data_IF_749741559539
#
_entry.id   IF_749741559539
#
_cell.length_a   1.000
_cell.length_b   1.000
_cell.length_c   1.000
_cell.angle_alpha   90.00
_cell.angle_beta   90.00
_cell.angle_gamma   90.00
#
_symmetry.space_group_name_H-M   'P 1'
#
loop_
_entity.id
_entity.type
_entity.pdbx_description
1 polymer ?
#
# COMPACT_ATOMS: atom_id res chain seq x y z
N UNK A 1 54.65 -24.96 24.11
CA UNK A 1 53.46 -26.05 24.61
C UNK A 1 52.74 -24.99 25.68
N UNK A 2 52.05 -24.66 25.79
CA UNK A 2 50.61 -24.13 25.37
C UNK A 2 49.83 -25.35 27.16
N UNK A 3 49.46 -24.21 27.79
CA UNK A 3 48.42 -24.74 28.53
C UNK A 3 47.33 -23.69 28.04
N UNK A 4 46.69 -24.72 27.40
CA UNK A 4 45.16 -23.69 26.98
C UNK A 4 43.74 -23.90 28.34
N UNK A 5 43.77 -22.67 28.71
CA UNK A 5 43.21 -22.61 29.53
C UNK A 5 41.82 -22.66 29.12
N UNK A 6 40.86 -23.79 29.33
CA UNK A 6 39.31 -23.55 28.65
C UNK A 6 39.14 -22.37 29.05
N UNK A 7 38.46 -21.49 28.43
CA UNK A 7 38.03 -20.15 28.49
C UNK A 7 36.54 -20.63 28.94
N UNK A 8 36.53 -19.93 30.23
CA UNK A 8 35.06 -19.52 30.92
C UNK A 8 33.83 -19.18 29.63
N UNK A 9 33.48 -19.81 29.18
CA UNK A 9 31.96 -20.05 28.31
C UNK A 9 31.14 -19.59 29.32
N UNK A 10 31.32 -18.76 30.22
CA UNK A 10 30.14 -17.65 30.82
C UNK A 10 28.77 -18.56 30.24
N UNK A 11 27.76 -18.44 31.53
CA UNK A 11 26.80 -19.07 30.89
C UNK A 11 26.04 -17.83 29.96
N UNK A 12 24.98 -18.70 29.12
CA UNK A 12 24.45 -17.36 27.94
C UNK A 12 23.69 -16.56 28.91
N UNK A 13 24.04 -15.32 28.59
CA UNK A 13 23.51 -14.30 29.11
C UNK A 13 22.25 -14.03 28.48
N UNK A 14 21.11 -13.56 29.46
CA UNK A 14 19.85 -13.61 29.00
C UNK A 14 19.67 -12.85 27.72
N UNK A 15 18.86 -12.90 26.81
CA UNK A 15 19.06 -11.55 26.18
C UNK A 15 18.10 -10.08 26.76
N UNK A 16 18.49 -9.05 26.59
CA UNK A 16 17.48 -7.70 27.33
C UNK A 16 16.31 -8.10 26.65
N UNK A 17 15.30 -7.24 27.76
CA UNK A 17 14.21 -6.99 28.02
C UNK A 17 14.20 -5.72 26.30
N UNK A 18 13.29 -6.05 25.16
CA UNK A 18 13.38 -5.53 24.19
C UNK A 18 12.48 -3.86 24.51
N UNK A 19 11.59 -3.78 25.93
CA UNK A 19 10.96 -2.36 26.15
C UNK A 19 12.51 -1.10 26.39
N UNK A 20 13.31 -1.84 27.01
CA UNK A 20 14.25 -1.30 27.12
C UNK A 20 14.75 0.02 26.14
N UNK A 21 14.43 -0.61 24.83
CA UNK A 21 14.48 0.17 23.59
C UNK A 21 13.65 1.14 22.98
N UNK A 22 11.94 1.14 23.34
CA UNK A 22 10.90 1.90 23.07
C UNK A 22 10.99 3.40 22.97
N UNK A 23 11.49 3.67 24.71
CA UNK A 23 11.59 5.21 25.30
C UNK A 23 12.00 6.12 24.06
N UNK A 24 11.27 7.36 23.68
CA UNK A 24 11.59 8.33 22.27
C UNK A 24 12.81 8.72 22.28
N UNK A 25 13.90 9.08 23.53
CA UNK A 25 14.86 9.56 23.53
C UNK A 25 16.39 8.13 23.22
N UNK A 26 15.82 7.54 23.70
CA UNK A 26 16.76 5.96 22.92
C UNK A 26 16.48 5.47 21.60
N UNK A 27 15.04 6.05 21.19
CA UNK A 27 14.95 5.66 19.89
C UNK A 27 15.54 6.77 18.73
N UNK A 28 15.81 7.81 19.28
CA UNK A 28 16.60 9.09 18.75
C UNK A 28 17.87 8.62 18.46
N UNK A 29 18.97 8.52 19.81
CA UNK A 29 19.64 7.90 19.58
C UNK A 29 19.90 6.60 18.89
N UNK A 30 19.77 5.85 18.93
CA UNK A 30 19.89 4.77 17.60
C UNK A 30 19.70 5.04 16.05
N UNK A 31 18.83 6.06 15.77
CA UNK A 31 18.53 6.51 14.57
C UNK A 31 19.34 7.44 14.19
N UNK A 32 19.86 8.74 15.48
CA UNK A 32 21.15 9.02 14.59
C UNK A 32 22.45 8.11 14.94
N UNK A 33 22.87 6.62 15.49
CA UNK A 33 23.83 6.04 15.60
C UNK A 33 24.66 6.56 16.35
N UNK A 34 24.19 7.22 17.98
CA UNK A 34 24.57 7.74 18.92
C UNK A 34 25.23 6.83 19.93
N UNK A 35 25.68 5.86 19.71
CA UNK A 35 26.16 4.50 20.74
C UNK A 35 26.29 4.93 22.31
N UNK A 36 27.49 6.33 22.14
CA UNK A 36 27.50 7.13 23.94
C UNK A 36 26.40 6.65 24.21
N UNK A 37 25.22 7.31 23.70
CA UNK A 37 23.65 7.62 24.27
C UNK A 37 23.14 6.38 24.69
N UNK A 38 23.20 5.67 23.71
CA UNK A 38 22.83 3.89 23.67
C UNK A 38 23.28 3.62 25.26
N UNK A 39 24.92 3.38 25.39
CA UNK A 39 24.95 2.67 26.22
C UNK A 39 25.07 3.14 27.58
N UNK A 40 24.79 5.17 27.65
CA UNK A 40 24.70 5.47 28.85
C UNK A 40 23.13 4.72 29.30
N UNK A 41 22.39 5.05 28.60
CA UNK A 41 20.80 4.49 29.21
C UNK A 41 20.91 3.29 29.05
N UNK A 42 21.28 1.96 28.84
CA UNK A 42 22.06 0.82 29.35
C UNK A 42 22.35 0.95 30.60
N UNK A 43 23.34 1.57 30.72
CA UNK A 43 24.27 1.64 32.32
C UNK A 43 23.37 2.07 33.58
N UNK A 44 22.25 3.19 32.93
CA UNK A 44 21.46 3.74 34.01
C UNK A 44 20.06 2.23 34.33
N UNK A 45 20.07 1.91 33.51
CA UNK A 45 19.12 0.86 33.25
C UNK A 45 19.49 -0.47 34.14
N UNK A 46 21.06 -0.61 34.42
CA UNK A 46 21.46 -1.93 35.58
C UNK A 46 22.62 -2.43 34.68
N UNK A 47 22.77 -2.14 33.22
CA UNK A 47 23.66 -2.72 32.86
C UNK A 47 25.26 -2.72 32.72
N UNK A 48 26.11 -3.55 33.16
CA UNK A 48 27.37 -3.04 33.28
C UNK A 48 27.50 -3.06 32.03
N UNK A 49 29.09 -1.94 31.85
CA UNK A 49 29.86 -1.91 30.85
C UNK A 49 30.61 -3.66 30.32
N UNK A 50 30.85 -4.34 31.43
CA UNK A 50 31.51 -5.76 30.77
C UNK A 50 30.52 -6.75 30.50
N UNK A 51 29.09 -6.44 30.50
CA UNK A 51 28.31 -6.56 30.00
C UNK A 51 28.14 -6.67 28.44
N UNK A 52 27.86 -5.03 28.53
CA UNK A 52 27.85 -4.60 27.29
C UNK A 52 29.27 -4.92 26.17
N UNK A 53 30.50 -4.96 26.79
CA UNK A 53 31.41 -5.29 26.18
C UNK A 53 31.19 -6.94 25.33
N UNK A 54 30.67 -7.77 26.52
CA UNK A 54 30.77 -9.20 26.52
C UNK A 54 29.63 -9.44 25.35
N UNK A 55 28.39 -9.07 25.22
CA UNK A 55 26.97 -8.71 24.77
C UNK A 55 27.78 -8.48 22.95
N UNK A 56 28.33 -7.39 22.80
CA UNK A 56 28.50 -6.44 21.29
C UNK A 56 29.48 -7.21 20.95
N UNK A 57 30.69 -8.12 21.94
CA UNK A 57 31.90 -8.66 21.21
C UNK A 57 32.81 -7.45 21.26
N UNK A 58 32.87 -6.70 22.06
CA UNK A 58 33.38 -5.55 22.57
C UNK A 58 34.82 -5.49 23.89
N UNK A 59 35.61 -4.94 23.59
CA UNK A 59 37.01 -4.69 24.35
C UNK A 59 35.72 -3.94 25.99
N UNK A 60 36.40 -4.25 26.87
CA UNK A 60 35.67 -3.04 27.69
C UNK A 60 36.64 -1.88 27.76
N UNK A 61 37.71 -1.88 27.30
CA UNK A 61 38.38 -0.33 26.37
C UNK A 61 37.39 0.12 25.53
N UNK A 62 37.28 -0.14 24.54
CA UNK A 62 36.37 0.37 23.37
C UNK A 62 35.19 0.81 24.08
N UNK A 63 34.62 0.07 24.88
CA UNK A 63 33.20 0.69 25.20
C UNK A 63 33.17 1.99 26.31
N UNK A 64 34.41 1.64 27.22
CA UNK A 64 35.00 2.69 27.79
C UNK A 64 35.18 4.02 26.94
N UNK A 65 35.58 4.33 26.05
CA UNK A 65 36.21 4.75 24.99
C UNK A 65 34.50 5.60 23.93
N UNK A 66 33.84 4.61 23.62
CA UNK A 66 32.63 5.15 23.19
C UNK A 66 31.98 5.96 24.32
N UNK A 67 32.11 5.71 25.44
CA UNK A 67 31.21 6.50 26.69
C UNK A 67 31.61 7.82 26.56
N UNK A 68 32.88 7.64 26.39
CA UNK A 68 33.82 9.01 26.35
C UNK A 68 33.27 10.06 25.22
N UNK A 69 32.99 9.80 24.38
CA UNK A 69 33.22 10.36 22.57
C UNK A 69 32.82 9.51 21.88
N UNK A 70 33.96 8.69 21.96
CA UNK A 70 34.73 7.71 20.70
C UNK A 70 33.07 7.53 19.90
N UNK A 71 32.98 8.07 18.59
CA UNK A 71 32.23 7.47 17.60
C UNK A 71 32.64 6.17 16.79
N UNK A 72 31.47 5.51 16.65
CA UNK A 72 31.48 4.22 15.60
C UNK A 72 30.95 5.03 14.64
N UNK A 73 32.37 4.86 13.56
CA UNK A 73 31.81 5.31 12.33
C UNK A 73 31.64 3.92 11.26
N UNK A 74 32.34 2.91 11.56
CA UNK A 74 32.02 1.48 10.82
C UNK A 74 30.88 0.72 10.65
N UNK A 75 30.19 0.82 9.72
CA UNK A 75 28.69 0.26 9.31
C UNK A 75 28.58 -1.03 10.75
N UNK A 76 29.89 -2.22 10.18
CA UNK A 76 29.91 -3.82 10.61
C UNK A 76 29.79 -3.33 12.26
N UNK A 77 30.51 -2.76 12.65
CA UNK A 77 30.81 -2.65 13.87
C UNK A 77 29.37 -1.68 15.07
N UNK A 78 28.29 -1.27 13.84
CA UNK A 78 27.16 -0.55 14.16
C UNK A 78 26.49 -2.07 14.35
N UNK A 79 26.44 -2.99 13.00
CA UNK A 79 25.24 -3.91 13.37
C UNK A 79 25.88 -5.40 14.28
N UNK A 80 27.23 -5.24 14.46
CA UNK A 80 27.70 -6.38 15.71
C UNK A 80 27.18 -5.86 17.02
N UNK A 81 27.18 -4.47 17.23
CA UNK A 81 26.49 -4.28 18.30
C UNK A 81 25.23 -4.25 18.40
N UNK A 82 24.19 -3.93 17.49
CA UNK A 82 22.89 -4.33 17.57
C UNK A 82 22.42 -5.91 17.70
N UNK A 83 23.32 -6.81 16.80
CA UNK A 83 23.09 -8.40 16.83
C UNK A 83 23.22 -8.66 18.52
N UNK A 84 24.38 -7.91 19.05
CA UNK A 84 24.87 -8.41 20.17
C UNK A 84 23.69 -7.86 21.37
N UNK A 85 23.22 -6.76 21.63
CA UNK A 85 22.12 -6.47 22.30
C UNK A 85 20.78 -6.65 21.98
N UNK A 86 20.51 -7.29 20.98
CA UNK A 86 19.17 -7.73 20.41
C UNK A 86 18.40 -6.25 20.11
N UNK A 87 19.03 -5.52 19.76
CA UNK A 87 18.37 -4.51 18.75
C UNK A 87 17.97 -4.65 17.61
N UNK A 88 16.82 -4.62 17.51
CA UNK A 88 15.95 -4.63 16.26
C UNK A 88 16.58 -3.39 14.90
N UNK A 89 17.19 -4.26 13.82
CA UNK A 89 17.85 -3.64 12.82
C UNK A 89 17.57 -2.23 12.58
N UNK A 90 16.11 -2.00 12.52
CA UNK A 90 15.45 -1.14 12.24
C UNK A 90 15.22 0.16 13.37
N UNK A 91 16.05 0.23 14.29
CA UNK A 91 16.09 1.44 14.92
C UNK A 91 16.88 1.92 15.23
N UNK A 92 18.23 1.43 13.80
CA UNK A 92 19.63 1.96 14.00
C UNK A 92 19.21 2.23 12.31
N UNK A 93 18.01 2.17 11.50
CA UNK A 93 18.08 2.48 10.06
C UNK A 93 19.08 1.43 9.15
N UNK A 94 19.50 0.68 10.07
CA UNK A 94 20.27 -0.58 8.94
C UNK A 94 19.78 -1.62 8.67
N UNK A 95 18.86 -1.86 8.58
CA UNK A 95 17.58 -2.88 7.65
C UNK A 95 16.32 -2.11 8.16
N UNK A 96 15.09 -2.45 6.84
CA UNK A 96 13.90 -2.32 7.37
C UNK A 96 13.33 -3.32 8.17
N UNK A 97 13.70 -3.47 9.46
CA UNK A 97 13.25 -4.82 10.16
C UNK A 97 11.78 -4.52 10.36
N UNK A 98 11.56 -5.49 11.11
CA UNK A 98 9.67 -5.51 11.29
C UNK A 98 8.42 -4.84 11.78
N UNK A 99 9.38 -3.30 11.50
CA UNK A 99 8.58 -2.01 11.41
C UNK A 99 8.49 -1.18 10.09
N UNK A 100 8.90 -1.83 9.15
CA UNK A 100 8.95 -1.22 7.87
C UNK A 100 7.39 -1.93 7.24
N UNK A 101 6.06 -1.27 7.96
CA UNK A 101 5.28 -2.07 8.04
C UNK A 101 5.18 -0.83 6.75
N UNK A 102 4.52 -1.43 5.68
CA UNK A 102 3.35 -1.35 5.19
C UNK A 102 2.03 -0.48 5.72
N UNK A 103 1.26 -0.36 5.95
CA UNK A 103 -0.28 0.03 6.57
C UNK A 103 -1.27 -1.64 6.48
N UNK A 104 -0.46 -2.76 6.54
CA UNK A 104 -1.45 -4.37 6.71
C UNK A 104 -0.23 -5.19 6.52
N UNK A 105 0.80 -4.67 7.17
CA UNK A 105 1.93 -6.23 7.87
C UNK A 105 3.12 -6.83 7.31
N UNK A 106 3.57 -6.78 6.12
CA UNK A 106 4.38 -7.10 4.89
C UNK A 106 5.51 -6.70 4.94
N UNK A 107 6.34 -7.05 5.26
CA UNK A 107 7.95 -6.69 5.26
C UNK A 107 8.81 -6.65 3.39
N UNK A 108 9.32 -5.57 3.75
CA UNK A 108 10.24 -5.22 2.30
C UNK A 108 11.73 -5.99 1.70
N UNK A 109 12.12 -6.91 3.09
CA UNK A 109 13.19 -7.72 2.50
C UNK A 109 12.74 -8.99 1.74
N UNK A 110 11.30 -9.17 1.61
CA UNK A 110 10.94 -10.45 0.69
C UNK A 110 9.26 -9.37 0.15
N UNK A 111 9.44 -8.39 -1.35
CA UNK A 111 8.64 -7.65 -1.72
C UNK A 111 7.37 -8.98 -1.81
N UNK A 112 6.07 -8.88 -1.26
CA UNK A 112 5.20 -10.12 -1.55
C UNK A 112 5.28 -10.57 -2.89
N UNK A 113 5.25 -11.89 -3.46
CA UNK A 113 5.11 -12.00 -4.59
C UNK A 113 3.74 -11.23 -5.19
N UNK A 114 4.45 -10.68 -6.02
CA UNK A 114 3.09 -9.60 -6.72
C UNK A 114 3.33 -7.76 -6.55
N UNK A 115 4.48 -7.23 -5.71
CA UNK A 115 5.00 -5.87 -6.00
C UNK A 115 5.52 -5.53 -7.66
N UNK A 116 4.56 -5.84 -8.34
CA UNK A 116 5.46 -4.89 -10.04
C UNK A 116 6.47 -4.25 -9.86
N UNK A 117 7.53 -4.26 -10.43
CA UNK A 117 8.32 -3.36 -10.83
C UNK A 117 8.24 -1.80 -11.28
N UNK A 118 6.84 -2.25 -11.63
CA UNK A 118 6.06 -0.47 -11.77
C UNK A 118 5.69 0.10 -10.84
N UNK A 119 4.78 -0.31 -9.78
CA UNK A 119 4.80 0.15 -8.18
C UNK A 119 6.59 0.48 -7.81
N UNK A 120 6.94 0.06 -7.84
CA UNK A 120 8.88 -0.04 -7.20
C UNK A 120 9.37 0.99 -7.78
N UNK A 121 9.04 0.97 -9.10
CA UNK A 121 9.79 2.57 -10.02
C UNK A 121 9.02 3.70 -9.61
N UNK A 122 7.81 3.70 -9.51
CA UNK A 122 6.85 4.76 -8.97
C UNK A 122 7.11 5.43 -7.62
N UNK A 123 7.66 4.18 -6.88
CA UNK A 123 8.01 4.37 -5.47
C UNK A 123 9.44 5.22 -5.49
N UNK A 124 10.37 4.55 -6.35
CA UNK A 124 12.00 4.71 -6.63
C UNK A 124 12.08 6.19 -7.14
N UNK A 125 11.14 6.72 -7.90
CA UNK A 125 10.87 7.94 -8.58
C UNK A 125 10.33 9.22 -7.54
N UNK A 126 9.65 8.51 -6.91
CA UNK A 126 9.06 9.55 -5.16
C UNK A 126 10.64 9.59 -4.50
N UNK A 127 10.60 8.58 -4.14
CA UNK A 127 12.23 8.54 -3.40
C UNK A 127 13.21 9.42 -3.88
N UNK A 128 13.81 9.72 -5.29
CA UNK A 128 14.54 10.11 -5.84
C UNK A 128 14.37 11.51 -5.80
N UNK A 129 13.17 11.56 -6.19
CA UNK A 129 12.65 13.36 -6.27
C UNK A 129 12.68 13.84 -4.13
N UNK A 130 12.77 13.31 -3.65
CA UNK A 130 13.13 13.52 -2.24
C UNK A 130 14.65 14.11 -1.75
N UNK A 131 15.16 12.87 -2.49
CA UNK A 131 16.30 13.26 -2.47
C UNK A 131 17.43 14.24 -3.04
N UNK A 132 16.63 14.43 -4.31
CA UNK A 132 17.18 15.67 -5.08
C UNK A 132 16.96 17.24 -4.65
N UNK A 133 15.56 17.39 -4.08
CA UNK A 133 15.08 18.40 -3.74
C UNK A 133 15.06 19.15 -2.20
N UNK A 134 15.32 18.15 -1.45
CA UNK A 134 14.97 17.76 0.07
C UNK A 134 13.66 17.78 0.22
N UNK A 135 12.59 17.84 -0.39
CA UNK A 135 11.24 18.06 -0.03
C UNK A 135 10.67 16.72 -1.25
N UNK A 136 10.22 15.86 -1.09
CA UNK A 136 9.41 14.99 -1.97
C UNK A 136 9.06 15.99 -3.59
N UNK A 137 9.20 15.62 -5.05
CA UNK A 137 8.91 16.15 -5.81
C UNK A 137 7.15 17.31 -5.99
N UNK A 138 6.64 16.42 -4.55
CA UNK A 138 5.28 16.72 -4.36
C UNK A 138 5.37 18.38 -3.83
N UNK A 139 6.16 19.33 -4.77
CA UNK A 139 5.22 20.62 -4.44
C UNK A 139 4.31 21.01 -6.02
N UNK A 140 4.56 19.83 -6.39
CA UNK A 140 3.31 20.01 -7.49
C UNK A 140 2.06 20.04 -6.82
N UNK A 141 1.54 19.58 -5.46
CA UNK A 141 0.30 20.35 -4.65
C UNK A 141 0.02 21.55 -4.23
N UNK A 142 1.30 22.35 -3.93
CA UNK A 142 1.31 23.47 -4.07
C UNK A 142 1.05 23.96 -5.32
N UNK A 143 1.54 24.07 -6.42
CA UNK A 143 1.35 24.09 -7.17
C UNK A 143 0.43 23.30 -8.60
N UNK A 144 -0.59 22.79 -7.77
CA UNK A 144 -1.87 21.99 -8.44
C UNK A 144 -3.12 22.68 -7.84
N UNK A 145 -2.63 22.96 -6.72
CA UNK A 145 -3.41 24.27 -5.96
C UNK A 145 -3.93 25.43 -6.84
N UNK A 146 -2.24 25.53 -7.84
CA UNK A 146 -2.55 26.59 -8.78
C UNK A 146 -2.61 26.31 -10.38
N UNK A 147 -2.73 25.04 -10.58
CA UNK A 147 -3.21 23.80 -12.20
C UNK A 147 -4.60 23.29 -11.70
N UNK A 148 -5.42 23.20 -10.77
CA UNK A 148 -6.97 23.41 -10.45
C UNK A 148 -7.22 22.14 -9.86
N UNK A 149 -7.50 22.02 -8.51
CA UNK A 149 -8.60 21.30 -7.91
C UNK A 149 -9.44 22.68 -8.01
N UNK A 150 -10.76 22.86 -8.38
CA UNK A 150 -11.60 24.24 -7.89
C UNK A 150 -11.74 24.54 -6.57
N UNK A 151 -11.68 25.85 -6.19
CA UNK A 151 -11.30 25.87 -4.60
C UNK A 151 -12.43 25.78 -3.83
N UNK A 152 -12.17 25.36 -2.69
CA UNK A 152 -13.11 24.89 -1.82
C UNK A 152 -14.60 25.69 -2.26
N UNK A 153 -15.60 24.61 -3.01
CA UNK A 153 -16.64 25.22 -3.18
C UNK A 153 -18.36 25.19 -2.28
N UNK A 154 -18.51 26.27 -1.53
CA UNK A 154 -19.68 26.18 -0.56
C UNK A 154 -20.81 24.49 -1.52
N UNK A 155 -20.74 24.02 -0.55
CA UNK A 155 -21.96 22.79 -1.04
C UNK A 155 -23.21 23.66 -2.17
N UNK A 156 -23.58 22.78 -3.06
CA UNK A 156 -24.33 23.43 -3.66
C UNK A 156 -26.00 23.23 -2.89
N UNK A 157 -26.77 24.08 -3.35
CA UNK A 157 -28.05 24.52 -2.41
C UNK A 157 -29.18 22.96 -3.46
N UNK A 158 -28.41 22.81 -4.28
CA UNK A 158 -29.37 21.55 -5.07
C UNK A 158 -28.19 20.70 -6.26
N UNK A 159 -28.56 19.10 -6.25
CA UNK A 159 -27.97 18.51 -7.32
C UNK A 159 -28.56 18.67 -8.56
N UNK A 160 -27.17 18.32 -9.97
CA UNK A 160 -27.21 18.65 -10.90
C UNK A 160 -26.85 18.00 -11.69
N UNK A 161 -26.95 16.94 -13.13
CA UNK A 161 -25.95 16.46 -13.76
C UNK A 161 -24.62 17.50 -13.95
N UNK A 162 -24.39 18.58 -13.81
CA UNK A 162 -23.06 19.23 -13.86
C UNK A 162 -21.97 18.85 -12.46
N UNK A 163 -22.57 18.73 -11.59
CA UNK A 163 -21.85 17.99 -10.42
C UNK A 163 -21.43 16.69 -10.39
N UNK A 164 -22.55 15.67 -10.92
CA UNK A 164 -21.65 14.18 -11.42
C UNK A 164 -20.63 14.56 -12.78
N UNK A 165 -20.66 15.38 -13.48
CA UNK A 165 -19.54 15.53 -14.51
C UNK A 165 -18.54 15.99 -14.25
N UNK A 166 -18.85 17.15 -12.64
CA UNK A 166 -17.17 17.38 -12.02
C UNK A 166 -17.00 16.86 -11.23
N UNK A 167 -17.45 15.67 -10.71
CA UNK A 167 -16.57 14.20 -10.03
C UNK A 167 -15.91 13.72 -10.86
N UNK A 168 -17.03 13.36 -12.27
CA UNK A 168 -15.80 12.57 -12.83
C UNK A 168 -14.56 13.43 -13.78
N UNK A 169 -14.83 14.47 -14.12
CA UNK A 169 -13.50 15.60 -14.73
C UNK A 169 -12.87 15.30 -13.92
N UNK A 170 -12.96 15.34 -12.05
CA UNK A 170 -11.52 15.74 -11.50
C UNK A 170 -11.26 13.89 -10.98
N UNK A 171 -12.05 12.90 -11.15
CA UNK A 171 -11.29 11.73 -11.16
C UNK A 171 -10.99 11.05 -12.70
N UNK A 172 -11.02 11.84 -13.75
CA UNK A 172 -10.09 11.36 -15.23
C UNK A 172 -8.80 11.98 -14.36
N UNK A 173 -8.64 13.12 -14.14
CA UNK A 173 -7.78 14.26 -14.25
C UNK A 173 -6.76 13.42 -13.35
N UNK A 174 -7.14 13.27 -11.94
CA UNK A 174 -6.16 12.71 -11.14
C UNK A 174 -5.98 11.00 -11.54
N UNK A 175 -6.50 10.51 -11.83
CA UNK A 175 -6.15 9.25 -13.16
C UNK A 175 -5.00 9.42 -13.84
N UNK A 176 -5.17 10.58 -14.47
CA UNK A 176 -4.29 10.84 -15.93
C UNK A 176 -2.84 10.97 -15.08
N UNK A 177 -2.63 11.82 -14.05
CA UNK A 177 -1.82 11.96 -12.87
C UNK A 177 -1.07 10.89 -12.31
N UNK A 178 -2.13 10.20 -11.55
CA UNK A 178 -1.92 8.69 -10.81
C UNK A 178 -0.87 7.52 -11.88
N UNK A 179 -1.37 7.46 -12.87
CA UNK A 179 -0.55 7.05 -14.49
C UNK A 179 0.59 7.48 -15.06
N UNK A 180 0.30 8.69 -15.35
CA UNK A 180 1.58 9.60 -15.51
C UNK A 180 3.00 9.37 -14.70
N UNK A 181 2.79 9.83 -13.05
CA UNK A 181 3.52 10.27 -12.03
C UNK A 181 3.63 9.37 -11.04
N UNK A 182 2.81 8.50 -10.94
CA UNK A 182 2.75 7.44 -9.52
C UNK A 182 2.15 8.43 -8.49
N UNK A 183 1.57 7.35 -7.60
CA UNK A 183 1.22 8.27 -6.16
C UNK A 183 -0.04 8.71 -6.42
N UNK A 184 -0.67 10.06 -5.28
CA UNK A 184 -1.39 10.99 -5.69
C UNK A 184 -2.55 10.61 -4.53
N UNK A 185 -2.50 9.19 -3.71
CA UNK A 185 -3.40 9.15 -2.46
C UNK A 185 -3.75 10.12 -1.42
N UNK A 186 -3.26 11.43 -1.33
CA UNK A 186 -3.13 12.44 -0.48
C UNK A 186 -4.58 13.10 -1.28
N UNK A 187 -4.37 13.19 -2.30
CA UNK A 187 -5.35 13.97 -3.80
C UNK A 187 -6.34 13.56 -3.79
N UNK A 188 -6.50 12.54 -4.33
CA UNK A 188 -7.48 11.48 -4.09
C UNK A 188 -8.14 11.65 -3.00
N UNK A 189 -7.04 11.36 -1.43
CA UNK A 189 -8.31 11.29 -0.45
C UNK A 189 -8.94 13.07 -0.19
N UNK A 190 -8.32 13.98 -0.44
CA UNK A 190 -8.93 15.53 -0.42
C UNK A 190 -10.25 15.03 -1.09
N UNK A 191 -9.89 15.01 -2.45
CA UNK A 191 -11.54 14.77 -3.47
C UNK A 191 -12.38 14.06 -3.29
N UNK A 192 -12.02 12.97 -2.33
CA UNK A 192 -12.89 11.96 -1.66
C UNK A 192 -13.44 12.81 -0.46
N UNK A 193 -13.33 13.36 0.21
CA UNK A 193 -13.53 13.77 1.33
C UNK A 193 -14.56 14.95 1.05
N UNK A 194 -14.27 15.47 0.02
CA UNK A 194 -14.36 16.85 -1.00
C UNK A 194 -16.49 16.70 -1.38
N UNK A 195 -16.05 15.62 -1.99
CA UNK A 195 -17.00 14.97 -2.84
C UNK A 195 -18.07 14.63 -2.72
N UNK A 196 -17.46 13.75 -1.18
CA UNK A 196 -18.48 12.74 -0.75
C UNK A 196 -19.77 13.43 0.13
N UNK A 197 -19.53 14.54 0.67
CA UNK A 197 -20.25 15.68 1.50
C UNK A 197 -21.54 16.24 0.38
N UNK A 198 -21.15 15.32 -0.96
CA UNK A 198 -22.63 15.69 -2.20
C UNK A 198 -23.67 15.08 -1.84
N UNK A 199 -23.18 13.90 -1.15
CA UNK A 199 -24.28 12.80 -1.29
C UNK A 199 -25.44 13.37 -0.34
N UNK A 200 -25.36 14.35 0.65
CA UNK A 200 -26.04 15.23 1.89
C UNK A 200 -27.10 16.55 1.16
N UNK A 201 -26.96 16.83 -0.08
CA UNK A 201 -27.44 17.79 -0.89
C UNK A 201 -28.54 16.95 -1.32
N UNK A 202 -29.78 18.15 -1.64
CA UNK A 202 -31.44 17.62 -2.07
C UNK A 202 -31.00 17.60 -3.64
N UNK A 203 -31.78 16.75 -4.51
CA UNK A 203 -31.77 16.18 -5.70
C UNK A 203 -32.29 15.09 -6.06
N UNK A 204 -32.92 15.26 -7.19
CA UNK A 204 -33.32 14.11 -8.27
C UNK A 204 -32.62 12.67 -8.02
N UNK A 205 -33.26 11.83 -7.43
CA UNK A 205 -33.12 10.45 -7.43
C UNK A 205 -32.46 10.01 -8.21
N UNK A 206 -32.21 10.20 -9.60
CA UNK A 206 -31.17 10.20 -11.00
C UNK A 206 -30.10 10.22 -10.83
N UNK A 207 -30.14 12.38 -10.54
CA UNK A 207 -28.93 12.80 -10.22
C UNK A 207 -27.86 11.96 -9.03
N UNK A 208 -29.18 11.95 -7.95
CA UNK A 208 -28.03 11.16 -6.65
C UNK A 208 -27.51 10.28 -7.08
N UNK A 209 -27.89 9.04 -7.86
CA UNK A 209 -27.74 7.53 -8.35
C UNK A 209 -26.33 7.49 -9.43
N UNK A 210 -26.38 8.75 -10.29
CA UNK A 210 -25.21 8.86 -10.95
C UNK A 210 -23.94 9.53 -10.25
N UNK A 211 -24.27 10.33 -9.34
CA UNK A 211 -22.92 10.89 -8.04
C UNK A 211 -22.82 9.96 -7.27
N UNK A 212 -23.48 8.69 -7.34
CA UNK A 212 -22.91 7.76 -6.36
C UNK A 212 -22.33 6.62 -7.46
N UNK A 213 -22.67 6.31 -8.61
CA UNK A 213 -21.51 6.09 -9.25
C UNK A 213 -20.62 6.82 -10.01
N UNK A 214 -20.10 8.00 -9.88
CA UNK A 214 -19.35 8.67 -10.18
C UNK A 214 -18.28 8.97 -8.95
N UNK A 215 -18.70 8.82 -7.74
CA UNK A 215 -18.17 8.02 -6.29
C UNK A 215 -17.61 7.19 -6.16
N UNK A 216 -18.13 6.34 -6.48
CA UNK A 216 -17.99 5.03 -6.39
C UNK A 216 -16.46 4.74 -7.18
N UNK A 217 -16.49 5.08 -8.76
CA UNK A 217 -15.47 4.98 -9.42
C UNK A 217 -14.07 6.12 -9.05
N UNK A 218 -14.44 7.32 -8.34
CA UNK A 218 -13.70 8.23 -7.42
C UNK A 218 -12.70 7.43 -6.46
N UNK A 219 -13.42 6.51 -5.30
CA UNK A 219 -13.40 6.22 -4.26
C UNK A 219 -12.23 4.52 -4.96
N UNK A 220 -12.62 3.98 -5.77
CA UNK A 220 -11.95 3.18 -6.43
C UNK A 220 -10.37 3.26 -6.87
N UNK A 221 -10.69 4.64 -7.29
CA UNK A 221 -9.08 4.87 -7.95
C UNK A 221 -8.28 5.65 -6.65
N UNK A 222 -9.22 6.04 -5.59
CA UNK A 222 -8.63 6.56 -4.38
C UNK A 222 -8.04 5.29 -3.34
N UNK A 223 -8.34 4.10 -3.45
CA UNK A 223 -8.01 2.69 -3.04
C UNK A 223 -6.85 2.66 -3.66
N UNK A 224 -6.53 2.27 -4.74
CA UNK A 224 -5.47 2.00 -5.99
C UNK A 224 -4.53 3.51 -5.84
N UNK A 225 -4.25 4.46 -5.86
CA UNK A 225 -3.49 5.15 -5.31
C UNK A 225 -3.19 5.26 -3.47
N UNK A 226 -3.60 4.93 -2.88
CA UNK A 226 -3.46 4.52 -1.47
C UNK A 226 -3.07 2.84 -1.11
N UNK A 227 -3.14 1.94 -2.60
CA UNK A 227 -2.15 0.70 -2.13
C UNK A 227 -0.86 1.30 -2.77
N UNK A 228 -0.43 1.66 -3.94
CA UNK A 228 0.49 1.63 -4.74
C UNK A 228 1.35 3.29 -4.03
N UNK A 229 0.96 3.73 -2.84
CA UNK A 229 1.70 4.76 -2.16
C UNK A 229 1.92 4.08 -0.51
N UNK A 230 1.30 3.05 -0.37
CA UNK A 230 1.81 2.29 0.95
C UNK A 230 0.62 2.55 2.54
N UNK A 231 -0.10 3.36 1.96
CA UNK A 231 -1.73 4.03 2.88
C UNK A 231 -2.23 3.01 2.65
N UNK A 232 -3.31 2.89 3.84
CA UNK A 232 -4.77 2.02 4.06
C UNK A 232 -5.56 2.12 2.81
N UNK A 233 -6.00 1.23 2.05
CA UNK A 233 -6.68 1.07 0.79
C UNK A 233 -8.04 0.41 0.88
N UNK A 234 -8.15 -0.29 1.31
CA UNK A 234 -9.86 -1.81 1.76
C UNK A 234 -10.53 -0.51 2.32
N UNK A 235 -10.70 0.44 3.47
CA UNK A 235 -12.33 1.21 3.32
C UNK A 235 -12.64 2.39 2.10
N UNK A 236 -11.38 2.56 0.90
CA UNK A 236 -11.83 3.09 0.07
C UNK A 236 -12.80 2.19 -1.22
N UNK A 237 -12.01 1.00 -1.07
CA UNK A 237 -12.90 -0.22 -2.09
C UNK A 237 -14.52 -0.31 -1.66
N UNK A 238 -14.35 -0.61 -0.12
CA UNK A 238 -15.53 -1.31 0.75
C UNK A 238 -16.52 0.08 0.87
N UNK A 239 -16.45 1.47 0.34
CA UNK A 239 -17.05 2.32 0.03
C UNK A 239 -17.25 2.89 -1.16
N UNK A 240 -16.37 2.44 -2.29
CA UNK A 240 -16.70 2.75 -3.52
C UNK A 240 -18.03 0.97 -3.79
N UNK A 241 -17.87 0.00 -3.42
CA UNK A 241 -18.81 -0.95 -3.57
C UNK A 241 -20.21 -0.63 -2.99
N UNK A 242 -20.21 -0.22 -2.03
CA UNK A 242 -21.55 0.64 -1.42
C UNK A 242 -22.34 1.50 -1.69
N UNK A 243 -21.65 2.75 -2.39
CA UNK A 243 -21.92 3.62 -3.32
C UNK A 243 -22.69 3.15 -4.80
N UNK A 244 -21.95 2.00 -5.45
CA UNK A 244 -22.57 1.56 -6.53
C UNK A 244 -23.70 0.79 -6.22
N UNK A 245 -23.75 -0.16 -5.38
CA UNK A 245 -24.67 -1.03 -5.03
C UNK A 245 -26.27 0.01 -4.57
N UNK A 246 -25.78 1.12 -3.94
CA UNK A 246 -26.79 2.19 -3.78
C UNK A 246 -27.28 3.01 -4.84
N UNK A 247 -26.24 3.02 -6.10
CA UNK A 247 -26.74 3.29 -7.23
C UNK A 247 -27.26 2.80 -8.33
N UNK A 248 -27.32 1.16 -8.10
CA UNK A 248 -27.73 0.00 -9.23
C UNK A 248 -26.92 -0.13 -9.86
N UNK A 249 -25.83 0.21 -9.67
CA UNK A 249 -24.38 0.24 -10.78
C UNK A 249 -23.58 -1.11 -10.30
N UNK A 250 -24.19 -1.90 -11.81
CA UNK A 250 -23.43 -3.43 -11.32
C UNK A 250 -21.79 -3.36 -11.87
N UNK A 251 -21.36 -2.31 -12.75
CA UNK A 251 -19.86 -2.26 -13.37
C UNK A 251 -19.16 -2.10 -12.24
N UNK A 252 -19.68 -0.27 -11.75
CA UNK A 252 -18.97 -0.20 -10.66
C UNK A 252 -18.04 -1.28 -9.41
N UNK A 253 -20.01 -1.60 -8.71
CA UNK A 253 -19.37 -3.11 -7.83
C UNK A 253 -18.20 -3.91 -8.76
N UNK A 254 -17.97 -4.31 -9.82
CA UNK A 254 -17.29 -5.22 -10.57
C UNK A 254 -15.84 -4.36 -10.52
N UNK A 255 -16.02 -2.92 -10.70
CA UNK A 255 -14.64 -2.64 -11.31
C UNK A 255 -14.16 -2.61 -9.38
N UNK A 256 -14.74 -2.11 -8.59
CA UNK A 256 -14.19 -2.21 -7.10
C UNK A 256 -13.81 -3.37 -6.58
N UNK A 257 -14.55 -4.31 -6.87
CA UNK A 257 -14.06 -6.18 -6.64
C UNK A 257 -13.43 -5.95 -7.11
N UNK A 258 -12.80 -5.95 -8.47
CA UNK A 258 -11.92 -5.88 -9.04
C UNK A 258 -10.24 -5.50 -8.66
N UNK A 259 -10.43 -4.08 -8.67
CA UNK A 259 -9.30 -3.53 -7.68
C UNK A 259 -9.07 -4.09 -6.46
N UNK A 260 -9.84 -4.09 -5.39
CA UNK A 260 -9.79 -5.32 -4.26
C UNK A 260 -8.95 -5.96 -4.00
N UNK A 261 -9.36 -7.14 -5.35
CA UNK A 261 -9.17 -8.79 -5.35
C UNK A 261 -7.38 -8.48 -6.12
N UNK A 262 -7.09 -7.31 -6.67
CA UNK A 262 -6.11 -7.32 -7.17
C UNK A 262 -5.10 -6.98 -6.07
N UNK A 263 -5.39 -5.96 -5.06
CA UNK A 263 -4.74 -5.31 -4.11
C UNK A 263 -3.94 -6.79 -3.10
N UNK A 264 -5.49 -7.58 -3.08
CA UNK A 264 -5.53 -8.73 -1.82
C UNK A 264 -4.28 -9.72 -2.48
N UNK A 265 -4.09 -9.51 -4.09
CA UNK A 265 -3.16 -10.86 -4.84
C UNK A 265 -1.82 -10.40 -4.22
N UNK A 266 -2.07 -9.42 -4.82
CA UNK A 266 -0.85 -8.48 -3.92
C UNK A 266 0.09 -8.49 -2.90
N UNK A 267 -0.93 -8.91 -1.95
CA UNK A 267 -0.90 -8.81 -0.51
C UNK A 267 -0.94 -9.99 -0.08
N UNK A 268 -0.37 -11.41 -1.04
CA UNK A 268 -0.40 -12.48 -0.63
C UNK A 268 -1.73 -12.89 0.17
N UNK A 269 -2.84 -12.59 -0.38
CA UNK A 269 -4.45 -12.96 0.17
C UNK A 269 -4.47 -13.60 -0.99
N UNK A 270 -4.57 -14.64 -2.26
CA UNK A 270 -5.27 -14.99 -3.23
C UNK A 270 -6.67 -15.56 -2.93
N UNK A 271 -6.93 -16.17 -1.92
CA UNK A 271 -8.02 -17.21 -1.23
C UNK A 271 -9.37 -15.72 -1.79
N UNK A 272 -9.19 -14.48 -0.66
CA UNK A 272 -9.80 -13.34 -0.41
C UNK A 272 -10.19 -12.91 -1.55
N UNK A 273 -8.56 -12.63 -2.43
CA UNK A 273 -9.06 -12.28 -3.87
C UNK A 273 -9.83 -12.71 -4.96
N UNK A 274 -9.85 -14.19 -4.76
CA UNK A 274 -10.45 -14.97 -5.75
C UNK A 274 -11.94 -14.55 -5.63
N UNK A 275 -12.53 -14.92 -4.51
CA UNK A 275 -13.41 -14.56 -3.58
C UNK A 275 -14.32 -13.10 -4.38
N UNK A 276 -13.49 -11.85 -4.34
CA UNK A 276 -13.67 -10.84 -4.98
C UNK A 276 -14.16 -10.83 -6.13
N UNK A 277 -12.87 -11.62 -7.12
CA UNK A 277 -13.31 -11.60 -8.37
C UNK A 277 -14.57 -12.58 -8.97
N UNK A 278 -14.63 -13.55 -7.88
CA UNK A 278 -16.20 -14.06 -8.62
C UNK A 278 -17.41 -13.03 -8.27
N UNK A 279 -17.33 -12.32 -7.43
CA UNK A 279 -18.06 -11.56 -7.06
C UNK A 279 -18.38 -10.13 -7.80
N UNK A 280 -17.25 -9.95 -8.70
CA UNK A 280 -17.54 -9.00 -10.00
C UNK A 280 -17.86 -9.81 -11.24
N UNK A 281 -17.53 -11.30 -11.28
CA UNK A 281 -17.48 -12.10 -12.63
C UNK A 281 -19.75 -12.22 -12.48
N UNK A 282 -19.92 -12.54 -10.66
CA UNK A 282 -21.62 -12.63 -10.84
C UNK A 282 -22.15 -11.57 -11.25
N UNK A 283 -21.78 -10.13 -10.63
CA UNK A 283 -22.11 -9.29 -10.84
C UNK A 283 -22.42 -8.69 -12.39
N UNK A 284 -21.19 -9.19 -13.08
CA UNK A 284 -21.53 -8.74 -14.54
C UNK A 284 -22.16 -10.30 -15.58
N UNK A 285 -21.90 -11.05 -14.80
CA UNK A 285 -22.27 -12.56 -15.55
C UNK A 285 -23.87 -12.93 -15.71
N UNK A 286 -24.77 -11.96 -15.13
CA UNK A 286 -26.36 -12.07 -14.87
C UNK A 286 -27.60 -11.71 -13.72
N UNK A 287 -28.48 -11.49 -13.87
CA UNK A 287 -29.81 -11.52 -12.63
C UNK A 287 -29.10 -12.71 -11.85
N UNK A 288 -28.73 -11.96 -10.49
CA UNK A 288 -28.57 -12.97 -9.50
C UNK A 288 -29.99 -13.40 -8.71
N UNK A 289 -30.07 -14.77 -8.24
CA UNK A 289 -31.45 -15.27 -7.74
C UNK A 289 -31.98 -14.33 -6.39
N UNK A 290 -32.83 -13.85 -6.52
CA UNK A 290 -33.52 -12.81 -5.51
C UNK A 290 -33.21 -12.00 -5.18
N UNK A 291 -31.40 -11.11 -6.20
CA UNK A 291 -32.09 -9.67 -6.43
C UNK A 291 -32.85 -9.02 -7.34
N UNK A 292 -33.02 -8.09 -7.81
CA UNK A 292 -33.75 -7.43 -8.97
C UNK A 292 -32.56 -7.57 -9.33
N UNK A 293 -32.67 -7.92 -10.91
CA UNK A 293 -31.97 -7.69 -12.25
C UNK A 293 -31.47 -6.09 -11.73
N UNK A 294 -29.97 -6.25 -11.61
CA UNK A 294 -29.67 -4.47 -11.37
C UNK A 294 -29.37 -4.26 -12.63
N UNK A 295 -30.72 -3.98 -13.74
CA UNK A 295 -31.19 -3.55 -15.22
C UNK A 295 -30.99 -1.75 -15.09
N UNK A 296 -30.82 -1.29 -14.12
CA UNK A 296 -30.87 0.12 -14.04
C UNK A 296 -29.55 0.58 -15.14
N UNK A 297 -28.81 0.53 -15.27
CA UNK A 297 -27.69 0.57 -16.20
C UNK A 297 -26.92 -0.34 -16.83
N UNK A 298 -27.09 -2.09 -17.56
CA UNK A 298 -27.00 -2.61 -18.37
C UNK A 298 -27.15 -1.73 -18.90
N UNK A 299 -26.21 -0.90 -20.29
CA UNK A 299 -25.98 -0.75 -21.15
C UNK A 299 -25.08 -1.89 -21.56
N UNK A 300 -26.55 -2.99 -22.81
CA UNK A 300 -25.58 -4.08 -22.81
C UNK A 300 -24.76 -3.86 -23.86
N UNK A 301 -24.67 -2.31 -24.28
CA UNK A 301 -23.15 -2.05 -24.85
C UNK A 301 -21.94 -1.28 -24.50
N UNK A 302 -21.94 -1.45 -23.18
CA UNK A 302 -21.28 -0.41 -22.34
C UNK A 302 -20.00 -1.47 -22.88
N UNK A 303 -19.01 -0.48 -23.61
CA UNK A 303 -17.42 -1.10 -23.79
C UNK A 303 -16.44 -1.55 -22.96
N UNK A 304 -17.05 -0.82 -21.55
CA UNK A 304 -16.00 -1.24 -20.59
C UNK A 304 -16.46 -2.71 -19.96
N UNK A 305 -17.94 -3.04 -20.04
CA UNK A 305 -18.26 -4.63 -19.41
C UNK A 305 -17.27 -5.48 -20.41
N UNK A 306 -16.70 -5.52 -21.25
CA UNK A 306 -16.22 -6.67 -22.02
C UNK A 306 -14.66 -6.70 -21.04
N UNK A 307 -14.12 -5.29 -21.15
CA UNK A 307 -12.76 -4.64 -20.22
C UNK A 307 -12.66 -5.58 -19.11
N UNK A 308 -13.53 -5.24 -18.27
CA UNK A 308 -13.78 -5.33 -16.42
C UNK A 308 -13.67 -6.82 -16.52
N UNK A 309 -14.40 -7.43 -17.34
CA UNK A 309 -14.90 -9.19 -16.95
C UNK A 309 -13.59 -10.11 -17.70
N UNK A 310 -12.88 -9.27 -18.94
CA UNK A 310 -11.68 -10.08 -19.29
C UNK A 310 -10.60 -9.88 -17.77
N UNK A 311 -10.63 -8.94 -17.27
CA UNK A 311 -9.80 -8.58 -16.53
C UNK A 311 -10.05 -9.70 -15.16
N UNK A 312 -11.06 -9.73 -14.92
CA UNK A 312 -11.82 -10.64 -14.07
C UNK A 312 -11.63 -11.99 -13.89
N UNK A 313 -11.27 -12.56 -15.38
CA UNK A 313 -11.11 -13.90 -15.81
C UNK A 313 -9.44 -14.02 -15.42
N UNK A 314 -8.81 -12.79 -16.01
CA UNK A 314 -7.26 -13.37 -15.56
C UNK A 314 -6.92 -12.67 -14.39
N UNK A 315 -7.36 -12.19 -13.82
CA UNK A 315 -7.15 -12.05 -12.24
C UNK A 315 -7.35 -13.30 -11.48
N UNK A 316 -8.34 -13.91 -11.85
CA UNK A 316 -8.95 -15.22 -11.23
C UNK A 316 -8.08 -16.03 -11.45
N UNK A 317 -7.35 -16.15 -13.04
CA UNK A 317 -6.61 -17.31 -13.11
C UNK A 317 -5.03 -17.65 -12.50
N UNK A 318 -4.57 -16.13 -12.04
CA UNK A 318 -3.41 -15.85 -11.45
C UNK A 318 -3.79 -16.26 -9.55
N UNK A 319 -5.30 -16.08 -9.39
CA UNK A 319 -5.43 -16.04 -8.00
C UNK A 319 -5.17 -17.49 -7.91
N UNK A 320 -6.15 -18.55 -8.82
CA UNK A 320 -6.02 -19.83 -8.92
C UNK A 320 -4.55 -20.58 -8.75
N UNK A 321 -4.14 -20.23 -10.23
CA UNK A 321 -2.31 -20.32 -9.76
C UNK A 321 -1.54 -20.39 -8.48
N UNK A 322 -1.62 -19.45 -7.87
CA UNK A 322 -1.13 -19.32 -6.48
C UNK A 322 -1.65 -20.19 -5.24
N UNK A 323 -2.66 -20.81 -5.41
CA UNK A 323 -3.43 -21.61 -4.87
C UNK A 323 -3.36 -23.11 -5.48
N UNK A 324 -2.19 -23.47 -6.21
CA UNK A 324 -2.22 -24.67 -6.86
C UNK A 324 -3.31 -24.95 -7.55
N UNK A 325 -4.13 -24.22 -8.32
CA UNK A 325 -5.39 -24.62 -8.87
C UNK A 325 -5.19 -24.74 -10.30
N UNK A 326 -4.31 -25.40 -10.70
CA UNK A 326 -3.78 -25.47 -12.28
C UNK A 326 -4.97 -25.40 -13.62
N UNK A 327 -5.85 -26.52 -13.13
CA UNK A 327 -6.93 -26.30 -13.77
C UNK A 327 -8.32 -25.46 -14.38
N UNK A 328 -8.34 -24.91 -13.00
CA UNK A 328 -9.38 -23.27 -12.95
C UNK A 328 -8.44 -22.59 -13.64
N UNK A 329 -7.13 -22.31 -13.59
CA UNK A 329 -6.55 -21.14 -14.03
C UNK A 329 -6.41 -21.24 -15.53
N UNK A 330 -6.05 -22.10 -15.66
CA UNK A 330 -6.60 -22.60 -17.41
C UNK A 330 -7.61 -22.43 -17.71
N UNK A 331 -8.43 -22.73 -17.40
CA UNK A 331 -10.18 -22.45 -17.66
C UNK A 331 -10.52 -21.08 -17.54
N UNK A 332 -9.66 -20.38 -16.64
CA UNK A 332 -10.19 -18.95 -16.77
C UNK A 332 -9.45 -17.84 -17.72
N UNK A 333 -8.21 -18.05 -18.21
CA UNK A 333 -7.55 -17.63 -19.45
C UNK A 333 -7.97 -17.67 -20.75
N UNK A 334 -8.61 -19.28 -20.62
CA UNK A 334 -9.34 -19.66 -22.00
C UNK A 334 -10.37 -18.75 -22.26
N UNK A 335 -11.14 -18.11 -21.38
CA UNK A 335 -12.37 -17.43 -21.08
C UNK A 335 -11.86 -15.82 -20.87
N UNK A 336 -10.85 -15.28 -20.70
CA UNK A 336 -10.40 -13.71 -21.06
C UNK A 336 -10.10 -13.79 -22.59
N UNK A 337 -9.18 -15.06 -23.00
CA UNK A 337 -9.07 -14.88 -24.31
C UNK A 337 -10.04 -14.69 -25.35
N UNK A 338 -11.19 -15.28 -24.78
CA UNK A 338 -12.46 -14.56 -26.07
C UNK A 338 -12.99 -14.02 -25.35
N UNK A 339 -12.75 -13.68 -24.13
CA UNK A 339 -13.96 -11.99 -24.18
C UNK A 339 -13.40 -10.61 -24.38
N UNK A 340 -12.22 -10.28 -24.14
CA UNK A 340 -11.12 -9.42 -24.38
C UNK A 340 -10.22 -9.30 -24.89
N UNK A 341 -10.52 -7.70 -26.45
CA UNK A 341 -9.31 -7.91 -27.18
C UNK A 341 -8.63 -6.30 -26.69
N UNK A 342 -7.89 -5.96 -25.97
CA UNK A 342 -7.22 -5.00 -25.38
C UNK A 342 -7.08 -3.51 -26.36
N UNK A 343 -7.57 -2.53 -26.07
CA UNK A 343 -7.96 -1.60 -27.30
C UNK A 343 -6.41 -0.47 -27.44
N UNK A 344 -6.04 -0.37 -25.95
CA UNK A 344 -4.91 0.33 -25.77
C UNK A 344 -3.38 -0.31 -25.49
N UNK A 345 -2.24 0.48 -25.09
CA UNK A 345 -0.87 0.23 -24.73
C UNK A 345 -1.13 -0.10 -23.56
N UNK A 346 -1.97 0.21 -22.06
CA UNK A 346 -2.06 0.03 -20.81
C UNK A 346 -2.78 -1.03 -20.53
N UNK A 347 -4.26 -1.56 -21.29
CA UNK A 347 -4.49 -2.79 -21.41
C UNK A 347 -3.58 -3.90 -22.12
N UNK A 348 -2.99 -4.13 -22.72
CA UNK A 348 -2.30 -4.70 -23.46
C UNK A 348 -1.15 -5.05 -22.50
N UNK A 349 -0.55 -3.69 -21.85
CA UNK A 349 0.13 -4.65 -20.86
C UNK A 349 -0.29 -5.01 -19.40
N UNK A 350 -1.37 -5.05 -18.89
CA UNK A 350 -2.17 -5.36 -17.88
C UNK A 350 -2.09 -7.03 -18.57
N UNK A 351 -2.72 -7.18 -19.65
CA UNK A 351 -3.11 -8.82 -20.05
C UNK A 351 -1.92 -9.28 -20.18
N UNK A 352 -0.66 -8.87 -20.49
CA UNK A 352 0.69 -9.58 -20.96
C UNK A 352 1.00 -9.98 -19.41
N UNK A 353 0.83 -9.45 -18.49
CA UNK A 353 1.69 -8.95 -17.38
C UNK A 353 0.95 -10.10 -16.46
N UNK A 354 -0.29 -10.58 -16.36
CA UNK A 354 -1.18 -11.23 -15.36
C UNK A 354 -1.12 -12.54 -16.29
N UNK A 355 -0.86 -12.69 -17.40
CA UNK A 355 -0.70 -14.48 -18.77
C UNK A 355 0.11 -14.77 -17.98
N UNK A 356 1.81 -14.26 -17.72
CA UNK A 356 2.90 -15.00 -17.52
C UNK A 356 2.56 -15.43 -16.21
#
# INVERSE_FOLDING_TARGET
>A
MSFDKPGEQGAPLAPLDPTMFEPPEMRAALAAHDIATVYRALTERGISQHQIARRTGQSQSEVCEILRGRKVGMYAVLVRICQGLGIPREYIGASYGPHGAYAGGVAIASPPEGVDEDMERRTVVRACSLAVFGTPLLRFGERLAQLGLPPEQPLPTGLTRSHVHTVQAATDWLRGMARQFGGMADEFGDAVRRYTQWLAVPGDDAVKAALGSALSELHTEAGWCGYDSGVAAMGYFTRAVKLADGAGDGFGIANAAWHAGATMVHSGHPDDALKCFQVGQVQLGGPLPGKPTLTAQRTPDDPRVPMVTGRLDISSAAAYALLDEATQARNCLAQAQQTWQPSNVFERADKDLNAA
#
